data_IF_590988411881
#
_entry.id   IF_590988411881
#
_cell.length_a   1.000
_cell.length_b   1.000
_cell.length_c   1.000
_cell.angle_alpha   90.00
_cell.angle_beta   90.00
_cell.angle_gamma   90.00
#
_symmetry.space_group_name_H-M   'P 1'
#
loop_
_entity.id
_entity.type
_entity.pdbx_description
1 polymer ?
#
# COMPACT_ATOMS: atom_id res chain seq x y z
N UNK A 1 7.29 -8.61 -17.67
CA UNK A 1 5.97 -8.84 -16.71
C UNK A 1 5.97 -10.42 -16.46
N UNK A 2 5.79 -10.31 -14.63
CA UNK A 2 6.33 -11.59 -14.19
C UNK A 2 4.84 -11.54 -13.67
N UNK A 3 4.08 -12.83 -13.51
CA UNK A 3 2.39 -12.80 -12.74
C UNK A 3 3.62 -13.82 -11.33
N UNK A 4 2.72 -12.94 -10.00
CA UNK A 4 3.60 -13.17 -8.43
C UNK A 4 2.43 -13.02 -7.92
N UNK A 5 2.16 -14.21 -6.74
CA UNK A 5 1.03 -13.96 -5.30
C UNK A 5 2.26 -13.25 -4.58
N UNK A 6 1.89 -12.03 -4.33
CA UNK A 6 2.73 -11.75 -3.21
C UNK A 6 2.35 -12.09 -1.93
N UNK A 7 1.40 -12.88 -1.77
CA UNK A 7 0.95 -13.33 -0.34
C UNK A 7 1.77 -14.95 -0.37
N UNK A 8 2.96 -15.22 -1.23
CA UNK A 8 3.30 -16.41 -1.27
C UNK A 8 4.74 -16.32 -1.75
N UNK A 9 5.70 -16.90 -0.50
CA UNK A 9 6.85 -16.24 -0.63
C UNK A 9 7.37 -17.29 -1.53
N UNK A 10 7.37 -18.64 -2.17
CA UNK A 10 7.77 -19.31 -3.18
C UNK A 10 8.06 -18.28 -4.79
N UNK A 11 6.61 -17.94 -5.18
CA UNK A 11 6.41 -17.14 -5.97
C UNK A 11 6.63 -15.62 -6.00
N UNK A 12 7.45 -14.98 -5.18
CA UNK A 12 7.85 -13.90 -5.02
C UNK A 12 9.41 -13.92 -4.95
N UNK A 13 9.67 -15.27 -4.57
CA UNK A 13 11.57 -15.76 -4.76
C UNK A 13 11.50 -16.29 -6.54
N UNK A 14 10.70 -16.77 -7.07
CA UNK A 14 10.36 -17.08 -8.11
C UNK A 14 10.49 -15.85 -9.34
N UNK A 15 9.45 -14.93 -9.23
CA UNK A 15 9.60 -13.31 -9.66
C UNK A 15 10.90 -12.74 -9.22
N UNK A 16 11.67 -12.99 -8.30
CA UNK A 16 12.87 -12.36 -8.44
C UNK A 16 13.78 -13.14 -9.07
N UNK A 17 14.38 -14.09 -8.97
CA UNK A 17 14.69 -14.61 -9.59
C UNK A 17 15.42 -14.62 -11.32
N UNK A 18 13.82 -14.57 -11.82
CA UNK A 18 13.59 -14.13 -13.18
C UNK A 18 13.88 -12.68 -13.73
N UNK A 19 13.57 -11.76 -12.87
CA UNK A 19 14.42 -10.60 -13.29
C UNK A 19 15.59 -9.68 -12.69
N UNK A 20 16.04 -10.86 -11.74
CA UNK A 20 17.56 -11.03 -11.65
C UNK A 20 18.10 -11.22 -12.53
N UNK A 21 17.62 -12.39 -13.60
CA UNK A 21 18.51 -13.03 -14.56
C UNK A 21 18.12 -12.49 -15.65
N UNK A 22 17.01 -11.30 -16.08
CA UNK A 22 16.77 -10.29 -16.88
C UNK A 22 17.24 -9.40 -16.75
N UNK A 23 17.45 -8.58 -15.60
CA UNK A 23 17.76 -7.22 -15.86
C UNK A 23 18.81 -6.74 -14.70
N UNK A 24 19.09 -7.82 -13.98
CA UNK A 24 20.27 -7.43 -13.11
C UNK A 24 19.58 -7.04 -11.64
N UNK A 25 19.98 -6.44 -10.76
CA UNK A 25 19.73 -6.01 -9.67
C UNK A 25 18.62 -4.98 -9.64
N UNK A 26 17.31 -5.34 -8.55
CA UNK A 26 16.94 -4.62 -8.15
C UNK A 26 17.30 -3.60 -7.36
N UNK A 27 16.88 -2.01 -8.04
CA UNK A 27 17.12 -1.05 -7.49
C UNK A 27 15.92 -0.07 -6.38
N UNK A 28 14.66 -0.45 -7.25
CA UNK A 28 13.27 0.19 -6.36
C UNK A 28 12.01 -0.62 -6.08
N UNK A 29 11.78 -0.77 -5.49
CA UNK A 29 10.44 -2.03 -4.59
C UNK A 29 9.69 -1.14 -4.48
N UNK A 30 8.05 -0.65 -5.20
CA UNK A 30 6.98 -0.48 -5.20
C UNK A 30 5.65 -1.53 -4.64
N UNK A 31 5.70 -1.15 -2.94
CA UNK A 31 4.69 -2.09 -3.24
C UNK A 31 3.64 -1.57 -3.07
N UNK A 32 2.42 -2.04 -3.77
CA UNK A 32 0.84 -1.24 -4.15
C UNK A 32 0.01 -2.74 -3.77
N UNK A 33 0.30 -3.47 -3.58
CA UNK A 33 -0.75 -4.90 -3.65
C UNK A 33 -1.60 -4.38 -2.46
N UNK A 34 -2.83 -5.03 -2.60
CA UNK A 34 -3.84 -4.35 -1.20
C UNK A 34 -4.99 -4.34 -1.44
N UNK A 35 -5.95 -3.95 -0.34
CA UNK A 35 -7.21 -3.66 -0.54
C UNK A 35 -8.32 -3.69 0.35
N UNK A 36 -9.26 -3.13 -0.07
CA UNK A 36 -10.53 -3.65 1.45
C UNK A 36 -10.76 -5.22 1.34
N UNK A 37 -11.39 -5.40 2.33
CA UNK A 37 -11.63 -6.66 2.49
C UNK A 37 -13.32 -6.76 2.58
N UNK A 38 -13.98 -7.30 1.84
CA UNK A 38 -15.77 -7.19 2.00
C UNK A 38 -16.27 -7.56 3.57
N UNK A 39 -15.73 -9.02 3.35
CA UNK A 39 -16.50 -9.55 5.01
C UNK A 39 -15.72 -9.24 6.17
N UNK A 40 -14.89 -7.71 6.17
CA UNK A 40 -14.09 -7.37 7.13
C UNK A 40 -14.50 -5.51 7.32
N UNK A 41 -15.57 -5.59 6.50
CA UNK A 41 -16.07 -4.50 6.37
C UNK A 41 -17.44 -4.16 7.01
N UNK A 42 -17.37 -3.24 8.11
CA UNK A 42 -18.68 -2.48 8.99
C UNK A 42 -19.79 -2.42 8.11
N UNK A 43 -21.04 -2.86 8.16
CA UNK A 43 -22.20 -2.66 7.54
C UNK A 43 -23.38 -2.39 8.40
N UNK A 44 -24.18 -2.27 7.96
CA UNK A 44 -25.59 -2.36 8.77
C UNK A 44 -26.26 -3.35 9.46
N UNK A 45 -25.42 -4.37 8.65
CA UNK A 45 -26.08 -6.10 9.22
C UNK A 45 -24.79 -6.87 9.28
N UNK A 46 -23.10 -6.18 9.18
CA UNK A 46 -21.97 -6.53 9.99
C UNK A 46 -21.49 -5.34 10.72
N UNK A 47 -21.80 -5.82 12.27
CA UNK A 47 -21.07 -4.55 13.09
C UNK A 47 -19.87 -5.25 13.72
N UNK A 48 -18.82 -4.24 13.95
CA UNK A 48 -17.52 -4.36 14.46
C UNK A 48 -17.00 -5.71 15.28
N UNK A 49 -17.73 -6.11 16.48
CA UNK A 49 -18.03 -7.35 16.87
C UNK A 49 -18.63 -8.68 16.22
N UNK A 50 -18.86 -8.57 15.29
CA UNK A 50 -19.61 -9.72 14.57
C UNK A 50 -18.45 -9.99 13.58
N UNK A 51 -17.57 -9.36 13.25
CA UNK A 51 -16.45 -9.38 12.29
C UNK A 51 -15.51 -10.40 12.73
N UNK A 52 -15.51 -11.70 12.12
CA UNK A 52 -14.43 -13.25 12.17
C UNK A 52 -12.89 -12.70 12.37
N UNK A 53 -12.63 -13.38 13.24
CA UNK A 53 -11.03 -13.36 13.56
C UNK A 53 -10.11 -13.46 12.04
N UNK A 54 -10.85 -14.93 10.96
CA UNK A 54 -10.50 -15.39 10.19
C UNK A 54 -10.40 -13.88 8.77
N UNK A 55 -11.20 -13.54 8.74
CA UNK A 55 -11.97 -11.97 7.82
C UNK A 55 -11.01 -10.74 8.38
N UNK A 56 -10.94 -10.63 9.37
CA UNK A 56 -10.01 -9.43 10.35
C UNK A 56 -8.17 -9.98 9.55
N UNK A 57 -8.08 -11.18 9.93
CA UNK A 57 -6.85 -11.93 8.98
C UNK A 57 -6.41 -12.07 7.78
N UNK A 58 -7.57 -11.77 7.20
CA UNK A 58 -7.44 -11.96 5.48
C UNK A 58 -7.02 -10.07 5.20
N UNK A 59 -7.71 -9.33 5.65
CA UNK A 59 -7.78 -8.00 6.02
C UNK A 59 -5.83 -7.45 6.17
N UNK A 60 -5.56 -8.10 6.98
CA UNK A 60 -3.90 -8.15 7.45
C UNK A 60 -2.91 -8.82 6.49
N UNK A 61 -3.52 -9.73 6.19
CA UNK A 61 -2.49 -10.70 4.97
C UNK A 61 -2.58 -10.21 3.67
N UNK A 62 -3.56 -9.77 3.46
CA UNK A 62 -3.70 -9.10 1.96
C UNK A 62 -2.51 -7.59 2.55
N UNK A 63 -3.00 -6.45 3.09
CA UNK A 63 -2.39 -5.14 3.09
C UNK A 63 -1.12 -5.41 4.28
N UNK A 64 -0.62 -5.74 5.07
CA UNK A 64 0.31 -5.93 5.67
C UNK A 64 1.29 -7.28 5.11
N UNK A 65 1.22 -8.44 5.07
CA UNK A 65 1.79 -9.67 4.83
C UNK A 65 2.29 -9.37 3.47
N UNK A 66 1.00 -9.76 2.47
CA UNK A 66 1.28 -9.60 1.09
C UNK A 66 1.78 -7.99 0.32
N UNK A 67 1.18 -7.32 1.12
CA UNK A 67 1.07 -5.97 0.61
C UNK A 67 2.36 -5.44 0.94
N UNK A 68 3.27 -5.98 2.14
CA UNK A 68 4.39 -5.36 2.25
C UNK A 68 5.64 -6.37 2.56
N UNK A 69 5.08 -6.84 4.01
CA UNK A 69 6.52 -7.73 4.62
C UNK A 69 7.23 -8.89 3.52
N UNK A 70 6.41 -9.52 2.88
CA UNK A 70 6.60 -10.85 2.24
C UNK A 70 7.57 -9.67 1.20
N UNK A 71 7.28 -8.89 0.39
CA UNK A 71 7.92 -8.53 -0.67
C UNK A 71 9.04 -7.71 -0.30
N UNK A 72 9.29 -6.93 1.05
CA UNK A 72 10.22 -6.62 1.74
C UNK A 72 11.62 -7.29 1.80
N UNK A 73 11.18 -8.55 2.80
CA UNK A 73 11.85 -9.78 2.95
C UNK A 73 12.47 -9.98 1.44
N UNK A 74 11.95 -10.08 0.45
CA UNK A 74 12.18 -11.01 -0.28
C UNK A 74 13.43 -10.11 -1.53
N UNK A 75 12.96 -9.02 -1.31
CA UNK A 75 13.58 -7.74 -2.64
C UNK A 75 14.62 -6.69 -1.86
N UNK A 76 14.10 -6.74 -0.65
CA UNK A 76 14.54 -5.72 0.35
C UNK A 76 15.98 -6.56 0.70
N UNK A 77 15.61 -8.02 0.95
CA UNK A 77 17.10 -7.98 1.65
C UNK A 77 18.26 -8.33 0.70
N UNK A 78 18.13 -8.65 -0.74
CA UNK A 78 19.06 -8.52 -2.04
C UNK A 78 19.70 -6.58 -2.28
N UNK A 79 18.38 -5.66 -1.75
CA UNK A 79 18.90 -4.48 -1.70
C UNK A 79 20.13 -4.14 -0.49
N UNK A 80 20.16 -4.90 0.35
CA UNK A 80 20.38 -4.83 1.47
C UNK A 80 22.17 -5.38 1.33
N UNK A 81 22.14 -6.51 0.79
CA UNK A 81 23.27 -7.47 0.58
C UNK A 81 24.08 -5.74 -0.74
N UNK A 82 23.36 -5.88 -1.47
CA UNK A 82 23.92 -4.74 -2.47
C UNK A 82 24.51 -3.17 -1.92
N UNK A 83 23.77 -2.97 -0.39
CA UNK A 83 24.19 -1.57 -0.06
C UNK A 83 23.05 -0.59 -0.66
N UNK A 84 22.34 -0.43 -1.59
CA UNK A 84 21.41 0.41 -2.06
C UNK A 84 20.48 0.26 -1.88
N UNK A 85 19.30 0.81 -2.27
CA UNK A 85 17.73 0.92 -2.71
C UNK A 85 16.74 1.68 -2.57
N UNK A 86 15.66 1.89 -2.77
CA UNK A 86 14.52 2.23 -2.43
C UNK A 86 13.50 1.70 -2.50
N UNK A 87 12.68 1.44 -1.36
CA UNK A 87 11.42 0.92 -1.19
C UNK A 87 10.16 2.32 -0.98
N UNK A 88 9.39 1.85 -1.75
CA UNK A 88 7.79 2.62 -1.21
C UNK A 88 6.92 2.21 -0.96
N UNK A 89 6.68 1.83 -0.12
CA UNK A 89 5.02 1.29 0.22
C UNK A 89 3.37 2.24 0.50
N UNK A 90 2.39 1.37 -0.76
CA UNK A 90 1.40 2.12 -0.49
C UNK A 90 0.30 1.80 0.54
N UNK A 91 0.45 3.11 1.59
CA UNK A 91 -0.24 3.15 2.90
C UNK A 91 -1.59 3.65 2.40
N UNK A 92 -2.47 4.51 2.98
CA UNK A 92 -3.63 5.12 3.39
C UNK A 92 -3.88 6.03 4.10
N UNK A 93 -4.44 6.63 3.47
CA UNK A 93 -5.32 8.04 4.68
C UNK A 93 -5.79 7.40 5.70
N UNK A 94 -6.49 6.09 5.73
CA UNK A 94 -7.23 5.33 6.83
C UNK A 94 -6.05 5.00 7.41
N UNK A 95 -4.95 4.95 7.53
CA UNK A 95 -3.78 4.09 8.51
C UNK A 95 -3.40 5.56 9.42
N UNK A 96 -3.77 6.61 9.09
CA UNK A 96 -3.87 7.96 10.26
C UNK A 96 -4.71 8.15 10.68
N UNK A 97 -5.95 8.13 9.93
CA UNK A 97 -7.47 8.90 10.67
C UNK A 97 -8.25 7.74 10.52
N UNK A 98 -9.32 7.42 11.32
CA UNK A 98 -10.33 6.43 11.31
C UNK A 98 -11.31 6.80 10.44
N UNK A 99 -11.03 5.90 9.33
CA UNK A 99 -12.38 5.97 8.11
C UNK A 99 -13.38 4.99 8.58
N UNK A 100 -14.59 5.60 8.47
CA UNK A 100 -15.78 4.67 8.75
C UNK A 100 -15.91 3.22 7.89
N UNK A 101 -16.59 2.52 8.36
CA UNK A 101 -16.61 0.89 8.09
C UNK A 101 -15.97 0.32 7.76
N UNK A 102 -14.16 0.94 7.64
CA UNK A 102 -12.95 0.05 7.11
C UNK A 102 -12.18 -0.55 7.98
N UNK A 103 -12.04 -0.54 9.25
CA UNK A 103 -11.81 -0.76 10.30
C UNK A 103 -10.36 -1.49 10.31
N UNK A 104 -10.84 -3.39 9.82
CA UNK A 104 -9.43 -3.77 9.36
C UNK A 104 -8.24 -3.29 8.85
N UNK A 105 -9.14 -2.72 7.49
CA UNK A 105 -8.08 -2.28 6.55
C UNK A 105 -7.17 -1.00 6.82
N UNK A 106 -7.53 -0.06 8.18
CA UNK A 106 -7.48 1.10 8.60
C UNK A 106 -6.13 0.08 9.55
N UNK A 107 -6.57 -0.41 10.55
CA UNK A 107 -5.16 -1.07 11.15
C UNK A 107 -4.42 -1.67 10.49
N UNK A 108 -4.95 -2.13 9.12
CA UNK A 108 -3.31 -2.78 8.67
C UNK A 108 -2.88 -1.67 7.90
N UNK A 109 -3.54 -0.74 7.39
CA UNK A 109 -2.60 0.43 6.29
C UNK A 109 -1.68 1.14 7.39
N UNK A 110 -2.28 0.89 8.94
CA UNK A 110 -1.36 1.67 9.73
C UNK A 110 -0.33 1.20 10.14
N UNK A 111 -0.55 -0.62 10.29
CA UNK A 111 0.51 -1.00 10.38
C UNK A 111 1.79 -0.89 9.66
N UNK A 112 1.25 -0.67 7.90
CA UNK A 112 2.42 -0.46 7.04
C UNK A 112 3.02 0.33 6.95
N UNK A 113 2.50 1.62 7.87
CA UNK A 113 2.88 2.80 7.84
C UNK A 113 4.42 2.85 9.11
N UNK A 114 4.16 2.23 10.15
CA UNK A 114 4.70 1.93 11.23
C UNK A 114 5.83 0.58 10.39
N UNK A 115 5.62 0.17 9.97
CA UNK A 115 6.30 -1.21 9.37
C UNK A 115 7.71 -0.01 8.30
N UNK A 116 6.95 0.77 7.64
CA UNK A 116 8.00 1.81 6.64
C UNK A 116 9.34 2.07 7.82
N UNK A 117 8.50 2.90 8.71
CA UNK A 117 9.65 3.34 9.58
C UNK A 117 10.40 3.00 10.31
N UNK A 118 10.30 1.58 10.61
CA UNK A 118 11.29 0.62 11.36
C UNK A 118 11.97 0.42 10.14
N UNK A 119 11.49 -0.11 9.16
CA UNK A 119 12.76 -0.40 7.97
C UNK A 119 13.34 0.40 7.67
N UNK A 120 12.72 1.81 7.43
CA UNK A 120 13.39 2.81 7.02
C UNK A 120 14.54 3.13 8.36
N UNK A 121 14.65 3.19 9.07
CA UNK A 121 15.38 3.19 10.29
C UNK A 121 16.73 1.95 10.42
N UNK A 122 15.98 0.58 10.21
CA UNK A 122 17.44 -0.50 10.30
C UNK A 122 18.20 -0.62 9.77
N UNK A 123 17.42 -0.31 8.11
CA UNK A 123 18.20 -0.26 6.89
C UNK A 123 18.79 0.62 6.62
N UNK A 124 18.87 1.96 7.35
CA UNK A 124 19.67 2.98 6.71
C UNK A 124 21.05 3.40 6.67
N UNK A 125 21.73 2.12 7.41
CA UNK A 125 22.95 1.91 7.61
C UNK A 125 23.48 1.21 6.69
N UNK A 126 22.30 0.50 6.16
CA UNK A 126 22.85 -0.72 4.77
C UNK A 126 22.10 0.27 3.33
N UNK A 127 22.41 1.48 3.33
CA UNK A 127 22.06 2.40 2.30
C UNK A 127 20.77 2.44 1.34
N UNK A 128 19.68 1.81 2.41
CA UNK A 128 18.03 1.55 1.55
C UNK A 128 17.24 2.66 2.14
N UNK A 129 16.69 2.96 1.26
CA UNK A 129 15.54 4.37 1.73
C UNK A 129 14.24 3.68 1.96
N UNK A 130 13.33 4.04 2.83
CA UNK A 130 11.93 2.79 2.61
C UNK A 130 10.50 4.08 3.41
N UNK A 131 10.01 4.42 2.38
CA UNK A 131 8.95 5.51 2.42
C UNK A 131 7.88 4.83 2.01
N UNK A 132 6.90 5.52 2.48
CA UNK A 132 4.95 5.31 2.34
C UNK A 132 4.92 6.43 1.48
N UNK A 133 3.78 6.20 0.34
CA UNK A 133 2.78 7.23 0.12
C UNK A 133 1.43 6.85 0.38
N UNK A 134 0.99 7.81 1.11
CA UNK A 134 -0.63 7.53 1.90
C UNK A 134 -1.44 8.33 0.80
N UNK A 135 -2.53 7.51 -0.15
CA UNK A 135 -2.94 8.01 -1.00
C UNK A 135 -4.50 8.66 -0.06
N UNK A 136 -5.36 9.31 -0.76
CA UNK A 136 -6.61 9.80 0.14
C UNK A 136 -7.44 8.96 -1.05
N UNK A 137 -8.56 9.52 -1.56
CA UNK A 137 -9.43 9.17 -2.32
C UNK A 137 -9.73 8.73 -3.75
N UNK A 138 -9.10 7.66 -4.25
CA UNK A 138 -8.68 7.62 -5.68
C UNK A 138 -9.87 6.23 -6.34
N UNK A 139 -10.89 6.82 -7.29
CA UNK A 139 -11.78 5.99 -8.08
C UNK A 139 -10.74 4.93 -8.42
N UNK A 140 -11.18 3.76 -8.50
CA UNK A 140 -10.79 2.68 -9.17
C UNK A 140 -11.90 1.79 -9.66
N UNK A 141 -11.66 0.64 -10.62
CA UNK A 141 -12.86 -0.53 -10.61
C UNK A 141 -13.48 -0.58 -9.65
N UNK A 142 -12.57 -1.23 -8.64
CA UNK A 142 -13.39 -1.90 -6.79
C UNK A 142 -14.16 -1.02 -6.21
N UNK A 143 -13.88 0.10 -6.14
CA UNK A 143 -14.46 1.50 -5.59
C UNK A 143 -15.38 2.10 -5.75
N UNK A 144 -15.53 2.08 -7.02
CA UNK A 144 -16.50 2.73 -8.35
C UNK A 144 -17.99 2.83 -7.41
N UNK A 145 -18.64 1.82 -7.70
CA UNK A 145 -19.85 2.06 -7.21
C UNK A 145 -20.10 2.04 -5.73
N UNK A 146 -18.92 2.34 -5.07
CA UNK A 146 -19.13 3.13 -3.61
C UNK A 146 -18.97 4.20 -3.81
N UNK A 147 -18.63 5.17 -4.98
CA UNK A 147 -18.42 6.29 -5.31
C UNK A 147 -19.21 7.24 -5.93
N UNK A 148 -19.87 6.17 -7.27
CA UNK A 148 -20.73 6.87 -8.16
C UNK A 148 -21.81 5.65 -8.49
N UNK A 149 -23.18 6.62 -8.71
CA UNK A 149 -24.24 6.18 -9.20
C UNK A 149 -24.08 5.41 -10.26
N UNK A 150 -25.22 4.80 -10.90
CA UNK A 150 -25.10 4.54 -11.99
C UNK A 150 -24.93 5.39 -13.59
N UNK A 151 -25.53 6.60 -13.34
CA UNK A 151 -26.04 8.19 -13.85
C UNK A 151 -24.25 8.72 -13.82
N UNK A 152 -23.33 8.07 -12.82
CA UNK A 152 -22.20 8.76 -12.88
C UNK A 152 -22.24 9.80 -11.61
N UNK A 153 -23.55 10.07 -10.85
CA UNK A 153 -23.26 11.02 -9.87
C UNK A 153 -22.88 10.63 -8.75
N UNK A 154 -22.07 11.24 -7.84
CA UNK A 154 -21.75 11.05 -6.69
C UNK A 154 -22.47 10.45 -5.87
N UNK A 155 -22.64 8.98 -5.10
CA UNK A 155 -23.16 8.65 -3.78
C UNK A 155 -23.48 10.02 -2.48
N UNK A 156 -24.23 9.57 -1.42
CA UNK A 156 -23.77 10.59 -0.33
C UNK A 156 -22.67 10.56 0.36
N UNK A 157 -22.23 8.73 0.24
CA UNK A 157 -20.73 8.48 0.66
C UNK A 157 -19.34 9.40 0.41
N UNK A 158 -20.04 9.57 -1.48
CA UNK A 158 -18.65 9.97 -1.92
C UNK A 158 -18.79 11.40 -1.93
N UNK A 159 -20.05 12.35 -1.68
CA UNK A 159 -20.41 13.45 -1.30
C UNK A 159 -19.87 14.21 0.10
N UNK A 160 -20.04 13.10 1.37
CA UNK A 160 -19.35 13.39 2.69
C UNK A 160 -17.99 13.17 2.11
N UNK A 161 -17.13 12.23 1.56
CA UNK A 161 -15.87 11.97 1.00
C UNK A 161 -15.42 13.44 0.75
N UNK A 162 -16.34 14.13 -0.30
CA UNK A 162 -15.57 15.24 -0.69
C UNK A 162 -15.70 16.21 -0.52
N UNK A 163 -16.45 16.58 0.48
CA UNK A 163 -17.08 17.70 1.58
C UNK A 163 -15.58 18.22 2.51
N UNK A 164 -15.40 16.45 2.94
CA UNK A 164 -14.25 17.17 3.89
C UNK A 164 -12.71 16.74 3.11
N UNK A 165 -12.75 17.06 1.89
CA UNK A 165 -11.32 16.58 0.56
C UNK A 165 -11.19 18.32 0.57
N UNK A 166 -10.05 18.51 0.74
CA UNK A 166 -9.55 20.23 0.94
C UNK A 166 -9.86 20.61 -1.06
N UNK A 167 -9.11 19.82 -2.14
CA UNK A 167 -9.40 19.96 -3.04
C UNK A 167 -10.82 19.71 -4.13
N UNK A 168 -12.12 19.17 -2.90
CA UNK A 168 -13.25 19.00 -3.11
C UNK A 168 -13.22 18.12 -4.89
N UNK A 169 -12.29 17.35 -4.68
CA UNK A 169 -12.34 16.43 -6.11
C UNK A 169 -11.72 14.73 -5.24
N UNK A 170 -12.25 13.77 -6.36
CA UNK A 170 -11.02 12.77 -6.05
C UNK A 170 -10.15 12.47 -6.82
N UNK A 171 -8.94 11.96 -6.70
CA UNK A 171 -7.16 12.10 -6.85
C UNK A 171 -7.17 11.32 -8.29
N UNK A 172 -6.45 11.33 -9.22
CA UNK A 172 -6.64 10.29 -10.61
C UNK A 172 -5.28 10.04 -10.26
N UNK A 173 -5.25 8.36 -10.36
CA UNK A 173 -3.90 7.49 -10.23
C UNK A 173 -2.55 8.57 -10.78
N UNK A 174 -2.39 9.00 -11.78
CA UNK A 174 -1.37 9.62 -12.13
C UNK A 174 -0.77 10.80 -11.65
N UNK A 175 -1.86 10.98 -10.59
CA UNK A 175 -1.29 12.30 -9.76
C UNK A 175 -0.04 11.89 -8.50
N UNK A 176 -0.15 10.41 -8.44
CA UNK A 176 0.64 9.26 -7.33
C UNK A 176 1.80 10.04 -8.06
N UNK A 177 2.22 9.76 -9.53
CA UNK A 177 3.35 9.67 -10.45
C UNK A 177 4.45 10.30 -9.56
N UNK A 178 4.00 11.56 -9.68
CA UNK A 178 5.42 12.31 -9.28
C UNK A 178 5.82 11.94 -7.92
N UNK A 179 5.03 11.78 -6.80
CA UNK A 179 5.63 11.23 -5.43
C UNK A 179 6.41 10.03 -5.44
N UNK A 180 5.69 9.22 -6.66
CA UNK A 180 6.36 7.47 -6.78
C UNK A 180 7.80 7.81 -7.31
N UNK A 181 7.81 8.49 -8.11
CA UNK A 181 9.15 9.05 -9.07
C UNK A 181 10.43 9.45 -8.20
N UNK A 182 9.71 10.36 -7.39
CA UNK A 182 10.30 11.37 -6.66
C UNK A 182 11.21 10.64 -5.29
N UNK A 183 10.46 9.44 -4.32
CA UNK A 183 10.84 8.67 -3.56
C UNK A 183 11.91 7.66 -4.07
N UNK A 184 11.59 7.27 -5.01
CA UNK A 184 12.20 5.98 -5.70
C UNK A 184 13.56 6.86 -6.86
N UNK A 185 13.61 8.15 -6.92
CA UNK A 185 15.16 8.65 -7.30
C UNK A 185 16.32 9.00 -5.70
N UNK A 186 17.43 8.01 -5.87
CA UNK A 186 17.88 8.77 -5.13
C UNK A 186 18.64 10.03 -5.56
N UNK A 187 18.53 10.80 -6.58
CA UNK A 187 19.29 12.11 -7.02
C UNK A 187 17.97 13.05 -6.35
N UNK A 188 17.07 13.13 -6.54
CA UNK A 188 15.92 13.85 -5.68
C UNK A 188 15.46 13.58 -4.24
N UNK A 189 15.69 12.49 -3.74
CA UNK A 189 15.31 12.54 -2.44
C UNK A 189 16.53 11.15 -1.60
N UNK A 190 17.44 11.52 -1.94
CA UNK A 190 18.52 10.74 -1.33
C UNK A 190 18.64 10.40 0.12
N UNK A 191 17.52 12.11 0.64
CA UNK A 191 17.98 12.27 2.23
C UNK A 191 16.52 12.04 2.86
N UNK A 192 15.65 11.13 2.47
CA UNK A 192 14.10 11.36 2.54
C UNK A 192 14.00 9.69 2.79
N UNK A 193 13.99 9.54 4.04
CA UNK A 193 13.31 7.91 4.41
C UNK A 193 12.43 8.30 6.24
N UNK A 194 11.55 7.15 5.94
CA UNK A 194 11.04 6.94 7.00
C UNK A 194 9.46 8.02 6.92
N UNK A 195 9.28 8.48 5.63
CA UNK A 195 8.13 9.24 5.65
C UNK A 195 6.77 8.53 5.39
#
# INVERSE_FOLDING_TARGET
FVKCNAMNIESLEYAQSVLHEKFGDIDVLINAAGGNQPKATVTDRLLVEDIKLVDWSDAFDLNLVGGALLPCQVFGRLMVEKGSGSIVNIASIAGHIPLSRVVAYSAAKAAVINFTQFLAREWASNGIRVNSITPGFFPAEQNRNLLFEEDGTPTPRAQQILDHTPLNRFGNANELVGAAVFLSSTMASGFVTGT
#
